data_IF_558347892027
#
_entry.id   IF_558347892027
#
_cell.length_a   1.000
_cell.length_b   1.000
_cell.length_c   1.000
_cell.angle_alpha   90.00
_cell.angle_beta   90.00
_cell.angle_gamma   90.00
#
_symmetry.space_group_name_H-M   'P 1'
#
loop_
_entity.id
_entity.type
_entity.pdbx_description
1 polymer ?
#
# COMPACT_ATOMS: atom_id res chain seq x y z
N UNK A 1 12.92 -12.05 -8.60
CA UNK A 1 13.54 -10.97 -8.91
C UNK A 1 13.62 -9.43 -8.05
N UNK A 2 14.51 -8.55 -8.09
CA UNK A 2 14.45 -7.53 -6.95
C UNK A 2 14.80 -6.58 -7.96
N UNK A 3 13.81 -5.18 -8.00
CA UNK A 3 14.04 -4.18 -8.94
C UNK A 3 13.72 -3.05 -8.15
N UNK A 4 14.75 -2.41 -7.93
CA UNK A 4 14.56 -0.82 -6.75
C UNK A 4 14.78 -1.86 -5.34
N UNK A 5 14.40 -0.94 -4.42
CA UNK A 5 14.42 -1.05 -2.28
C UNK A 5 13.78 -2.80 -2.40
N UNK A 6 14.67 -3.62 -1.84
CA UNK A 6 14.29 -5.03 -1.27
C UNK A 6 13.84 -5.36 0.15
N UNK A 7 14.75 -3.62 0.73
CA UNK A 7 14.86 -4.21 2.19
C UNK A 7 13.58 -4.03 3.02
N UNK A 8 13.13 -5.08 3.49
CA UNK A 8 11.95 -5.48 4.13
C UNK A 8 11.99 -6.93 4.49
N UNK A 9 11.50 -7.48 5.68
CA UNK A 9 11.53 -8.29 6.45
C UNK A 9 10.41 -9.43 5.58
N UNK A 10 9.49 -8.49 5.07
CA UNK A 10 8.53 -9.26 4.59
C UNK A 10 9.28 -9.85 3.24
N UNK A 11 9.90 -9.36 2.43
CA UNK A 11 10.42 -10.23 1.41
C UNK A 11 11.04 -11.28 1.73
N UNK A 12 12.16 -10.78 2.72
CA UNK A 12 13.13 -12.37 3.36
C UNK A 12 12.21 -13.27 3.54
N UNK A 13 11.25 -13.11 4.82
CA UNK A 13 10.50 -14.26 5.21
C UNK A 13 9.34 -14.84 4.28
N UNK A 14 9.08 -13.88 2.91
CA UNK A 14 8.66 -14.65 2.16
C UNK A 14 9.69 -15.62 1.30
N UNK A 15 10.85 -15.36 0.74
CA UNK A 15 12.01 -16.07 0.21
C UNK A 15 12.06 -17.25 1.21
N UNK A 16 11.94 -16.84 2.63
CA UNK A 16 12.75 -18.19 3.76
C UNK A 16 11.37 -19.39 3.55
N UNK A 17 10.14 -18.69 2.87
CA UNK A 17 8.73 -19.63 3.14
C UNK A 17 8.94 -20.22 1.70
N UNK A 18 10.09 -20.21 0.95
CA UNK A 18 9.74 -20.85 -0.41
C UNK A 18 8.74 -20.68 -1.52
N UNK A 19 8.94 -19.19 -1.28
CA UNK A 19 8.34 -18.18 -2.74
C UNK A 19 8.64 -18.02 -3.33
N UNK A 20 8.44 -17.77 -5.16
CA UNK A 20 9.38 -17.14 -5.26
C UNK A 20 8.94 -15.47 -5.35
N UNK A 21 9.51 -14.44 -5.02
CA UNK A 21 9.33 -13.09 -4.97
C UNK A 21 10.03 -12.24 -5.98
N UNK A 22 9.15 -11.49 -6.47
CA UNK A 22 9.19 -10.53 -7.44
C UNK A 22 8.80 -9.32 -6.23
N UNK A 23 9.89 -8.49 -6.55
CA UNK A 23 9.52 -6.69 -6.07
C UNK A 23 9.51 -5.88 -7.21
N UNK A 24 8.65 -5.01 -7.35
CA UNK A 24 8.28 -4.23 -8.33
C UNK A 24 9.05 -3.21 -8.20
N UNK A 25 9.66 -2.05 -9.18
CA UNK A 25 10.39 -0.97 -8.51
C UNK A 25 9.20 0.37 -8.62
N UNK A 26 10.25 0.68 -7.28
CA UNK A 26 9.15 2.21 -7.20
C UNK A 26 10.51 3.28 -6.90
N UNK A 27 9.94 4.95 -7.01
CA UNK A 27 10.70 5.87 -7.07
C UNK A 27 9.71 6.61 -6.67
N UNK A 28 10.51 7.96 -5.96
CA UNK A 28 9.89 9.21 -5.82
C UNK A 28 10.26 10.01 -6.97
N UNK A 29 8.87 10.05 -7.53
CA UNK A 29 9.09 10.98 -9.78
C UNK A 29 9.20 9.68 -10.76
N UNK A 30 8.96 10.42 -11.53
CA UNK A 30 8.75 9.43 -12.99
C UNK A 30 10.71 9.19 -13.01
N UNK A 31 10.83 7.86 -13.53
CA UNK A 31 12.15 7.47 -14.36
C UNK A 31 12.41 6.06 -13.68
N UNK A 32 13.51 5.55 -13.79
CA UNK A 32 13.67 4.26 -13.33
C UNK A 32 14.23 3.84 -11.87
N UNK A 33 14.31 3.34 -11.53
CA UNK A 33 14.20 3.18 -10.05
C UNK A 33 15.68 3.09 -9.53
N UNK A 34 16.70 4.07 -9.71
CA UNK A 34 18.35 4.21 -9.18
C UNK A 34 18.62 4.31 -8.14
N UNK A 35 18.21 4.78 -7.51
CA UNK A 35 18.64 4.80 -5.74
C UNK A 35 17.76 5.64 -5.35
N UNK A 36 17.84 5.34 -4.09
CA UNK A 36 16.74 6.23 -2.57
C UNK A 36 17.34 6.35 -1.68
N UNK A 37 17.45 7.79 -1.66
CA UNK A 37 18.36 8.45 -0.22
C UNK A 37 17.46 8.35 1.02
N UNK A 38 16.28 8.53 0.96
CA UNK A 38 15.59 7.89 2.11
C UNK A 38 16.05 6.51 3.07
N UNK A 39 15.00 6.80 4.44
CA UNK A 39 15.48 6.17 5.59
C UNK A 39 15.82 4.66 5.36
N UNK A 40 14.83 4.44 4.62
CA UNK A 40 14.75 2.92 3.78
C UNK A 40 15.06 2.87 2.69
N UNK A 41 15.79 3.64 2.26
CA UNK A 41 16.42 3.73 0.45
C UNK A 41 17.16 2.29 0.28
N UNK A 42 17.54 2.75 -1.02
CA UNK A 42 18.52 1.80 -1.75
C UNK A 42 19.49 2.69 -2.67
N UNK A 43 20.57 2.24 -2.57
CA UNK A 43 22.08 2.12 -3.66
C UNK A 43 22.27 1.40 -4.33
N UNK A 44 22.60 0.94 -5.84
CA UNK A 44 22.63 -0.03 -6.23
C UNK A 44 21.72 -1.20 -5.96
N UNK A 45 20.45 -0.84 -6.77
CA UNK A 45 19.35 -1.94 -7.34
C UNK A 45 20.15 -2.86 -8.30
N UNK A 46 19.94 -4.63 -7.67
CA UNK A 46 20.53 -5.52 -8.35
C UNK A 46 20.06 -5.84 -9.77
N UNK A 47 18.64 -5.17 -10.14
CA UNK A 47 18.27 -4.40 -11.44
C UNK A 47 17.56 -3.34 -11.66
N UNK A 48 18.29 -2.63 -12.90
CA UNK A 48 17.46 -1.61 -13.26
C UNK A 48 16.68 -1.81 -14.34
N UNK A 49 15.33 -1.59 -14.40
CA UNK A 49 14.25 -1.48 -15.54
C UNK A 49 14.30 -0.07 -15.67
N UNK A 50 13.09 0.06 -17.08
CA UNK A 50 13.16 1.61 -17.90
C UNK A 50 11.69 2.43 -16.93
N UNK A 51 11.94 3.35 -16.88
CA UNK A 51 10.68 3.99 -16.43
C UNK A 51 9.04 3.32 -16.25
N UNK A 52 8.96 2.90 -17.89
CA UNK A 52 8.00 2.58 -18.34
C UNK A 52 7.75 1.13 -16.95
N UNK A 53 8.29 0.40 -16.75
CA UNK A 53 7.79 -0.51 -15.55
C UNK A 53 7.93 -0.48 -13.98
N UNK A 54 8.48 0.96 -14.16
CA UNK A 54 8.73 1.83 -12.44
C UNK A 54 7.33 2.61 -12.37
N UNK A 55 7.27 2.39 -10.93
CA UNK A 55 6.08 3.12 -10.39
C UNK A 55 6.46 4.55 -9.65
N UNK A 56 5.75 5.20 -10.17
CA UNK A 56 6.05 6.60 -9.19
C UNK A 56 5.36 6.77 -8.04
N UNK A 57 6.00 6.49 -6.79
CA UNK A 57 5.38 6.22 -5.36
C UNK A 57 4.26 7.82 -5.14
N UNK A 58 4.90 9.12 -6.22
CA UNK A 58 3.87 9.95 -5.67
C UNK A 58 3.24 10.56 -6.51
N UNK A 59 3.60 9.64 -8.06
CA UNK A 59 2.42 9.94 -8.85
C UNK A 59 0.59 9.42 -8.81
N UNK A 60 -0.20 9.91 -9.79
CA UNK A 60 -1.45 9.35 -9.90
C UNK A 60 -1.08 7.40 -9.59
N UNK A 61 -2.21 7.27 -8.70
CA UNK A 61 -2.70 6.04 -8.69
C UNK A 61 -3.28 4.72 -10.25
N UNK A 62 -3.50 5.54 -10.70
CA UNK A 62 -4.14 5.00 -12.33
C UNK A 62 -2.49 5.02 -13.16
N UNK A 63 -1.74 6.05 -12.94
CA UNK A 63 -0.34 5.73 -14.09
C UNK A 63 0.23 4.82 -13.06
N UNK A 64 0.39 4.97 -11.56
CA UNK A 64 1.25 3.74 -11.02
C UNK A 64 0.86 1.98 -11.33
N UNK A 65 -0.47 2.38 -11.10
CA UNK A 65 -1.13 1.29 -11.54
C UNK A 65 -0.85 0.12 -12.99
N UNK A 66 -0.73 1.09 -14.26
CA UNK A 66 -0.17 1.24 -15.54
C UNK A 66 1.06 0.72 -15.64
N UNK A 67 2.24 1.33 -14.91
CA UNK A 67 3.54 0.83 -14.16
C UNK A 67 3.35 -0.62 -14.22
N UNK A 68 2.82 -0.77 -12.98
CA UNK A 68 2.88 -2.21 -11.90
C UNK A 68 1.97 -3.29 -13.29
N UNK A 69 1.13 -3.06 -14.23
CA UNK A 69 0.89 -3.69 -15.17
C UNK A 69 1.72 -3.94 -16.31
N UNK A 70 2.64 -3.28 -16.40
CA UNK A 70 3.52 -3.28 -17.18
C UNK A 70 4.69 -4.39 -16.69
N UNK A 71 5.08 -4.01 -15.55
CA UNK A 71 6.34 -4.83 -14.75
C UNK A 71 6.02 -6.38 -14.31
N UNK A 72 4.66 -6.68 -14.27
CA UNK A 72 3.93 -8.15 -14.24
C UNK A 72 4.18 -8.66 -15.59
N UNK A 73 3.80 -8.03 -17.15
CA UNK A 73 4.13 -8.15 -18.07
C UNK A 73 5.11 -8.51 -18.66
N UNK A 74 6.24 -7.95 -18.09
CA UNK A 74 7.75 -7.98 -18.02
C UNK A 74 8.39 -9.45 -17.32
N UNK A 75 7.77 -9.38 -16.09
CA UNK A 75 7.63 -10.88 -15.59
C UNK A 75 7.57 -11.91 -16.74
N UNK A 76 6.55 -11.60 -16.45
CA UNK A 76 5.51 -12.95 -17.73
C UNK A 76 6.54 -13.09 -18.56
N UNK A 77 6.82 -12.25 -19.45
CA UNK A 77 7.98 -12.17 -20.64
C UNK A 77 9.09 -12.82 -20.59
N UNK A 78 9.77 -12.61 -19.47
CA UNK A 78 11.10 -12.93 -19.42
C UNK A 78 11.54 -14.18 -18.51
N UNK A 79 10.28 -14.68 -17.26
CA UNK A 79 9.94 -15.61 -16.62
C UNK A 79 9.04 -16.95 -16.76
N UNK A 80 8.17 -16.34 -17.55
CA UNK A 80 7.07 -17.66 -18.25
C UNK A 80 6.00 -17.26 -16.75
N UNK A 81 6.10 -16.53 -15.71
CA UNK A 81 5.20 -16.40 -14.85
C UNK A 81 3.59 -15.31 -15.30
N UNK A 82 2.94 -16.71 -15.18
CA UNK A 82 1.36 -16.40 -15.75
C UNK A 82 0.41 -15.91 -14.71
N UNK A 83 0.09 -16.17 -13.34
CA UNK A 83 -0.46 -16.08 -12.40
C UNK A 83 0.83 -15.46 -11.16
N UNK A 84 0.12 -14.42 -9.94
CA UNK A 84 0.83 -13.29 -9.05
C UNK A 84 -0.58 -13.43 -8.19
N UNK A 85 0.14 -13.48 -6.91
CA UNK A 85 -0.24 -13.52 -5.54
C UNK A 85 0.36 -11.56 -5.42
N UNK A 86 -0.26 -10.44 -5.12
CA UNK A 86 0.10 -9.25 -5.30
C UNK A 86 -0.03 -8.55 -3.96
N UNK A 87 1.05 -8.08 -3.03
CA UNK A 87 1.52 -7.75 -1.78
C UNK A 87 1.62 -6.04 -2.23
N UNK A 88 0.78 -5.28 -1.89
CA UNK A 88 0.92 -3.49 -1.52
C UNK A 88 1.30 -3.32 0.01
N UNK A 89 1.96 -2.43 0.31
CA UNK A 89 2.47 -1.78 1.56
C UNK A 89 1.65 -0.59 1.03
N UNK A 90 1.16 0.17 2.16
CA UNK A 90 0.43 1.68 1.81
C UNK A 90 -0.38 2.29 0.67
N UNK A 91 0.42 3.39 -0.32
CA UNK A 91 0.03 3.38 -1.94
C UNK A 91 0.38 2.44 -2.45
N UNK A 92 1.39 1.37 -2.29
CA UNK A 92 1.49 -0.09 -3.22
C UNK A 92 0.07 -1.14 -3.28
N UNK A 93 -1.07 -0.80 -2.13
CA UNK A 93 -2.35 -1.26 -2.57
C UNK A 93 -3.64 -0.91 -3.19
N UNK A 94 -2.92 0.44 -3.10
CA UNK A 94 -3.66 1.14 -4.79
C UNK A 94 -3.33 1.02 -5.75
N UNK A 95 -2.11 1.01 -6.28
CA UNK A 95 -1.72 0.59 -7.19
C UNK A 95 -1.78 -0.75 -7.88
N UNK A 96 -1.93 -1.95 -6.62
CA UNK A 96 -2.10 -3.45 -7.26
C UNK A 96 -3.84 -3.36 -7.59
N UNK A 97 -4.72 -2.87 -7.03
CA UNK A 97 -5.86 -2.19 -7.79
C UNK A 97 -6.09 -2.29 -9.23
N UNK A 98 -5.02 -1.25 -9.31
CA UNK A 98 -5.31 -0.10 -10.41
C UNK A 98 -4.72 -1.06 -11.92
N UNK A 99 -3.20 -2.05 -10.98
CA UNK A 99 -2.85 -2.24 -12.11
C UNK A 99 -3.57 -3.57 -12.32
N UNK A 100 -4.70 -3.98 -11.52
CA UNK A 100 -5.85 -5.42 -11.72
C UNK A 100 -6.88 -4.92 -12.76
N UNK A 101 -7.17 -4.01 -12.50
CA UNK A 101 -8.27 -2.51 -13.23
C UNK A 101 -7.57 -2.88 -14.88
N UNK A 102 -6.21 -2.26 -14.81
CA UNK A 102 -5.49 -2.29 -16.45
C UNK A 102 -5.38 -3.60 -16.93
N UNK A 103 -4.67 -4.25 -16.04
CA UNK A 103 -4.43 -6.07 -16.87
C UNK A 103 -5.81 -6.58 -17.23
N UNK A 104 -6.90 -6.10 -16.76
CA UNK A 104 -8.35 -6.39 -17.11
C UNK A 104 -8.82 -5.55 -18.12
N UNK A 105 -8.36 -4.36 -18.37
CA UNK A 105 -8.68 -3.21 -19.82
C UNK A 105 -8.32 -3.98 -20.73
N UNK A 106 -7.07 -4.51 -20.79
CA UNK A 106 -6.29 -4.77 -21.58
C UNK A 106 -6.44 -6.17 -22.21
N UNK A 107 -7.38 -6.80 -21.72
CA UNK A 107 -7.29 -8.22 -21.96
C UNK A 107 -6.20 -9.24 -21.75
N UNK A 108 -5.34 -8.63 -20.61
CA UNK A 108 -4.42 -9.53 -20.06
C UNK A 108 -4.75 -10.91 -20.19
N UNK A 109 -3.78 -12.07 -20.22
CA UNK A 109 -3.42 -13.45 -19.98
C UNK A 109 -3.25 -13.83 -18.84
N UNK A 110 -2.60 -12.29 -17.76
CA UNK A 110 -2.24 -12.67 -16.61
C UNK A 110 -3.43 -12.67 -15.90
N UNK A 111 -3.24 -13.92 -14.79
CA UNK A 111 -4.52 -14.05 -13.26
C UNK A 111 -3.86 -13.33 -12.59
N UNK A 112 -4.62 -12.55 -11.16
CA UNK A 112 -3.99 -11.98 -9.88
C UNK A 112 -4.69 -13.11 -9.26
N UNK A 113 -4.17 -14.01 -8.54
CA UNK A 113 -4.75 -15.09 -7.32
C UNK A 113 -5.34 -14.73 -6.35
N UNK A 114 -4.47 -13.81 -5.80
CA UNK A 114 -4.99 -12.83 -4.36
C UNK A 114 -4.13 -11.79 -3.90
N UNK A 115 -4.90 -10.56 -3.23
CA UNK A 115 -4.38 -9.19 -3.04
C UNK A 115 -3.56 -9.32 -1.36
N UNK A 116 -2.64 -8.85 -0.69
CA UNK A 116 -2.71 -8.60 0.73
C UNK A 116 -2.22 -6.87 0.38
N UNK A 117 -2.81 -6.30 1.42
CA UNK A 117 -2.61 -4.66 1.37
C UNK A 117 -2.57 -4.58 3.10
N UNK A 118 -1.51 -3.65 2.73
CA UNK A 118 -1.06 -3.44 4.60
C UNK A 118 -0.49 -2.14 4.63
N UNK A 119 -1.43 -1.51 5.98
CA UNK A 119 -1.87 -0.16 6.04
C UNK A 119 -2.17 0.82 4.65
N UNK A 120 -3.18 0.08 3.76
CA UNK A 120 -3.18 0.75 2.35
C UNK A 120 -4.58 1.64 2.92
N UNK A 121 -4.14 3.39 2.41
CA UNK A 121 -5.98 3.99 2.74
C UNK A 121 -6.86 3.51 1.64
N UNK A 122 -7.81 2.54 1.72
CA UNK A 122 -8.93 2.45 0.94
C UNK A 122 -9.53 3.72 1.00
N UNK A 123 -10.06 4.18 2.21
CA UNK A 123 -10.80 4.97 1.92
C UNK A 123 -9.99 6.47 2.13
N UNK A 124 -8.72 6.61 2.15
CA UNK A 124 -8.33 7.65 2.51
C UNK A 124 -7.21 8.00 3.22
N UNK A 125 -6.56 8.67 3.40
CA UNK A 125 -5.78 9.09 4.90
C UNK A 125 -6.05 10.45 5.29
N UNK A 126 -5.81 10.41 7.04
CA UNK A 126 -6.33 11.80 7.32
C UNK A 126 -4.79 12.93 7.31
N UNK A 127 -4.06 11.96 6.70
CA UNK A 127 -2.69 13.13 6.51
C UNK A 127 -2.78 13.95 5.24
N UNK A 128 -3.24 13.03 3.90
CA UNK A 128 -4.19 13.62 2.48
C UNK A 128 -5.34 14.54 2.83
N UNK A 129 -6.41 14.22 3.81
CA UNK A 129 -7.26 14.95 3.88
C UNK A 129 -6.87 15.94 4.74
N UNK A 130 -5.55 16.14 5.73
CA UNK A 130 -5.30 17.54 6.28
C UNK A 130 -4.74 18.46 5.42
N UNK A 131 -4.26 17.96 4.98
CA UNK A 131 -3.32 18.50 3.29
C UNK A 131 -3.91 19.33 2.71
N UNK A 132 -5.21 18.64 2.00
CA UNK A 132 -6.18 18.95 1.04
C UNK A 132 -6.48 20.13 1.92
N UNK A 133 -6.66 19.90 3.41
CA UNK A 133 -7.75 21.27 3.76
C UNK A 133 -9.13 20.66 4.26
N UNK A 134 -9.27 19.08 4.04
CA UNK A 134 -10.39 19.05 4.35
C UNK A 134 -11.03 18.51 5.35
N UNK A 135 -9.92 18.26 6.71
CA UNK A 135 -9.94 18.06 8.16
C UNK A 135 -8.41 18.71 8.51
N UNK A 136 -8.99 19.49 9.82
CA UNK A 136 -8.66 20.81 10.14
C UNK A 136 -6.98 19.95 11.43
N UNK A 137 -6.00 20.49 12.12
CA UNK A 137 -5.42 19.66 13.17
C UNK A 137 -6.00 19.43 14.89
N UNK A 138 -7.14 19.67 14.67
CA UNK A 138 -8.42 18.81 15.82
C UNK A 138 -8.36 17.57 15.67
N UNK A 139 -8.75 17.49 14.56
CA UNK A 139 -8.64 15.73 14.45
C UNK A 139 -7.79 15.15 15.33
N UNK A 140 -6.50 15.27 15.76
CA UNK A 140 -5.28 14.98 16.72
C UNK A 140 -5.89 15.06 17.81
N UNK A 141 -6.99 16.33 18.43
CA UNK A 141 -7.69 15.80 19.52
C UNK A 141 -6.60 16.72 20.56
N UNK A 142 -5.49 16.81 20.56
CA UNK A 142 -4.60 17.69 21.00
C UNK A 142 -3.54 16.70 21.18
N UNK A 143 -3.69 15.25 20.90
CA UNK A 143 -2.56 14.73 20.69
C UNK A 143 -1.38 14.89 20.02
N UNK A 144 -0.06 14.94 20.73
CA UNK A 144 0.85 16.22 20.36
C UNK A 144 1.70 14.80 19.33
N UNK A 145 1.68 13.80 19.45
CA UNK A 145 2.38 13.00 18.68
C UNK A 145 1.71 13.04 17.07
N UNK A 146 0.02 12.86 17.26
CA UNK A 146 -0.54 13.05 15.93
C UNK A 146 -0.33 14.23 15.53
N UNK A 147 -0.94 15.45 16.20
CA UNK A 147 -0.80 16.86 15.31
C UNK A 147 0.94 16.99 14.58
N UNK A 148 2.10 16.33 15.47
CA UNK A 148 3.08 16.63 14.60
C UNK A 148 2.80 15.62 13.43
N UNK A 149 2.30 14.68 13.38
CA UNK A 149 2.95 13.82 12.24
C UNK A 149 1.94 14.87 10.88
N UNK A 150 0.61 15.02 11.37
CA UNK A 150 -0.19 15.86 10.49
C UNK A 150 0.60 17.25 9.77
N UNK A 151 1.33 17.69 10.97
CA UNK A 151 2.58 18.83 9.90
C UNK A 151 3.70 18.33 9.28
N UNK A 152 4.35 17.71 9.25
CA UNK A 152 5.34 16.94 8.96
C UNK A 152 4.75 16.09 7.20
N UNK A 153 3.01 15.23 7.62
CA UNK A 153 2.58 15.15 6.42
C UNK A 153 2.86 15.59 5.48
N UNK A 154 2.23 17.07 6.20
CA UNK A 154 1.83 18.26 4.97
C UNK A 154 2.64 18.98 3.97
N UNK A 155 4.03 18.90 5.15
CA UNK A 155 5.28 19.55 4.26
C UNK A 155 5.56 18.86 3.90
N UNK A 156 5.92 17.25 3.80
CA UNK A 156 6.34 16.25 2.43
C UNK A 156 5.02 16.55 1.28
N UNK A 157 3.81 16.21 1.71
CA UNK A 157 3.00 16.73 0.23
C UNK A 157 3.26 18.13 -0.14
N UNK A 158 3.75 18.57 0.50
CA UNK A 158 3.75 20.13 -0.20
C UNK A 158 4.95 19.91 -0.92
N UNK A 159 6.14 19.33 -0.76
CA UNK A 159 7.20 19.32 -1.10
C UNK A 159 7.03 18.49 -2.36
N UNK A 160 6.57 17.00 -2.13
CA UNK A 160 7.11 16.63 -2.90
C UNK A 160 5.82 15.47 -4.06
N UNK A 161 4.55 15.73 -3.48
CA UNK A 161 3.46 15.32 -4.20
C UNK A 161 3.71 15.71 -5.66
N UNK A 162 3.40 14.18 -6.93
CA UNK A 162 3.11 14.41 -8.07
C UNK A 162 1.30 13.99 -8.14
N UNK A 163 1.17 14.25 -7.38
CA UNK A 163 -0.71 13.84 -7.42
C UNK A 163 -1.46 12.93 -6.20
N UNK A 164 -0.40 12.26 -6.04
CA UNK A 164 -0.51 11.13 -4.92
C UNK A 164 -1.62 11.66 -3.72
N UNK A 165 -0.59 12.80 -3.28
CA UNK A 165 -1.78 13.45 -2.21
C UNK A 165 -2.70 13.96 -2.15
N UNK A 166 -3.54 14.55 -3.62
CA UNK A 166 -4.63 14.67 -4.11
C UNK A 166 -5.59 13.58 -3.78
N UNK A 167 -4.79 12.18 -4.46
CA UNK A 167 -5.92 11.09 -4.52
C UNK A 167 -5.70 10.04 -3.52
N UNK A 168 -5.01 10.66 -2.14
CA UNK A 168 -5.37 9.49 -1.11
C UNK A 168 -6.23 10.67 -0.18
N UNK A 169 -6.97 11.39 -0.12
CA UNK A 169 -8.11 11.48 0.41
C UNK A 169 -9.43 11.25 0.52
N UNK A 170 -10.07 11.21 1.33
CA UNK A 170 -11.75 10.45 1.20
C UNK A 170 -12.40 10.87 0.28
N UNK A 171 -12.41 11.84 -0.09
CA UNK A 171 -13.08 13.09 -1.24
C UNK A 171 -12.50 12.11 -2.45
N UNK A 172 -11.57 11.72 -2.80
CA UNK A 172 -11.00 11.39 -3.68
C UNK A 172 -11.31 10.05 -4.01
N UNK A 173 -11.17 9.25 -3.04
CA UNK A 173 -11.13 7.35 -2.82
C UNK A 173 -13.29 7.43 -3.16
N UNK A 174 -14.09 7.58 -1.88
CA UNK A 174 -15.23 8.05 -1.38
C UNK A 174 -15.90 9.03 -1.89
N UNK A 175 -15.56 9.93 -2.39
CA UNK A 175 -16.79 10.53 -3.24
C UNK A 175 -17.63 10.53 -4.10
N UNK A 176 -18.62 11.35 -4.65
CA UNK A 176 -19.37 10.91 -5.56
C UNK A 176 -18.63 10.28 -6.95
N UNK A 177 -19.17 9.15 -7.67
CA UNK A 177 -18.23 8.96 -8.39
C UNK A 177 -16.51 8.84 -7.90
N UNK A 178 -16.24 8.68 -6.94
CA UNK A 178 -15.06 8.00 -5.95
C UNK A 178 -13.80 6.89 -6.83
N UNK A 179 -13.09 7.11 -6.54
CA UNK A 179 -11.94 5.99 -7.36
C UNK A 179 -12.14 4.24 -6.76
N UNK A 180 -12.80 4.32 -5.41
CA UNK A 180 -13.06 2.86 -5.36
C UNK A 180 -14.90 2.38 -5.92
N UNK A 181 -15.34 3.20 -6.48
CA UNK A 181 -16.79 2.92 -7.44
C UNK A 181 -16.37 2.45 -8.70
N UNK A 182 -14.95 3.16 -9.49
CA UNK A 182 -15.11 2.95 -10.42
C UNK A 182 -13.71 1.59 -10.71
N UNK A 183 -13.70 0.85 -9.52
CA UNK A 183 -13.38 -0.48 -9.36
C UNK A 183 -14.16 -1.49 -9.15
N UNK A 184 -15.98 -1.39 -8.74
CA UNK A 184 -16.46 -2.26 -8.95
C UNK A 184 -16.57 -3.34 -9.79
N UNK A 185 -16.95 -4.61 -9.65
CA UNK A 185 -16.69 -6.08 -10.32
C UNK A 185 -14.92 -6.25 -10.44
N UNK A 186 -13.93 -5.03 -10.01
CA UNK A 186 -12.38 -6.06 -10.42
C UNK A 186 -11.99 -7.06 -9.29
N UNK A 187 -12.17 -6.96 -8.27
CA UNK A 187 -11.98 -7.87 -7.25
C UNK A 187 -13.30 -9.05 -6.83
N UNK A 188 -14.02 -9.74 -7.80
CA UNK A 188 -14.88 -10.19 -7.88
C UNK A 188 -14.64 -11.84 -7.05
N UNK A 189 -13.30 -12.10 -7.86
CA UNK A 189 -12.95 -13.74 -8.06
C UNK A 189 -11.56 -13.51 -7.15
N UNK A 190 -10.89 -12.30 -6.44
CA UNK A 190 -9.77 -12.37 -5.87
C UNK A 190 -9.87 -12.27 -4.38
N UNK A 191 -9.33 -13.08 -3.59
CA UNK A 191 -9.21 -13.08 -2.01
C UNK A 191 -8.32 -12.10 -1.70
N UNK A 192 -9.09 -11.32 -1.29
CA UNK A 192 -7.91 -10.13 -0.64
C UNK A 192 -8.23 -10.61 1.17
N UNK A 193 -6.61 -9.90 1.44
CA UNK A 193 -6.38 -9.75 3.01
C UNK A 193 -6.09 -8.45 3.18
N UNK A 194 -6.50 -7.87 4.14
CA UNK A 194 -6.65 -6.26 4.30
C UNK A 194 -6.24 -6.21 6.17
N UNK A 195 -4.46 -5.60 6.14
CA UNK A 195 -3.56 -5.37 7.17
C UNK A 195 -3.66 -4.21 7.63
N UNK A 196 -4.51 -3.64 8.74
CA UNK A 196 -4.35 -2.55 9.62
C UNK A 196 -3.33 -2.41 11.07
N UNK A 197 -2.52 -1.29 10.95
CA UNK A 197 -1.85 -1.15 12.55
C UNK A 197 -2.82 -0.19 13.30
N UNK A 198 -2.73 -0.50 14.80
CA UNK A 198 -3.62 0.36 15.34
C UNK A 198 -2.98 1.21 16.57
N UNK A 199 -1.67 0.63 16.43
CA UNK A 199 -1.19 1.44 17.69
C UNK A 199 -1.10 2.64 18.18
N UNK A 200 -1.42 3.81 17.77
CA UNK A 200 -2.04 5.24 18.07
C UNK A 200 -3.09 5.05 18.33
N UNK A 201 -3.45 4.86 19.75
CA UNK A 201 -5.17 4.77 20.40
C UNK A 201 -5.79 5.62 20.95
N UNK A 202 -7.35 5.96 20.68
CA UNK A 202 -7.78 7.15 21.25
C UNK A 202 -9.53 6.64 21.42
N UNK A 203 -10.05 6.42 22.56
CA UNK A 203 -10.99 5.55 23.17
C UNK A 203 -12.35 6.68 22.30
N UNK A 204 -12.15 7.87 22.37
CA UNK A 204 -12.78 8.62 21.78
C UNK A 204 -12.67 9.65 21.03
N UNK A 205 -11.74 9.32 20.07
CA UNK A 205 -10.94 9.66 18.99
C UNK A 205 -12.25 9.53 17.55
N UNK A 206 -11.94 10.66 16.71
CA UNK A 206 -12.69 10.86 15.45
C UNK A 206 -12.06 9.63 14.86
N UNK A 207 -13.46 8.74 14.32
CA UNK A 207 -13.57 7.41 13.40
C UNK A 207 -11.91 7.84 12.41
N UNK A 208 -12.09 9.03 11.86
CA UNK A 208 -11.36 9.03 10.43
C UNK A 208 -10.08 9.40 10.77
N UNK A 209 -9.70 9.66 11.90
CA UNK A 209 -8.03 8.83 12.54
C UNK A 209 -7.85 8.47 13.72
N UNK A 210 -8.78 7.75 13.87
CA UNK A 210 -8.37 6.71 15.37
C UNK A 210 -9.00 5.51 14.97
N UNK A 211 -8.31 4.43 15.60
CA UNK A 211 -7.06 4.38 15.96
C UNK A 211 -6.22 4.54 14.63
N UNK A 212 -4.94 4.40 14.77
CA UNK A 212 -4.21 4.60 13.36
C UNK A 212 -2.56 4.17 13.33
N UNK A 213 -1.71 3.74 12.63
CA UNK A 213 -0.79 3.34 12.39
C UNK A 213 0.79 4.22 12.54
N UNK A 214 -0.22 6.02 12.24
CA UNK A 214 0.73 7.26 11.70
C UNK A 214 0.46 7.39 10.80
N UNK A 215 -0.27 7.10 9.86
CA UNK A 215 -0.33 7.71 8.41
C UNK A 215 -1.92 7.55 7.71
N UNK A 216 -2.83 6.26 8.52
CA UNK A 216 -3.73 5.31 8.06
C UNK A 216 -4.38 5.25 9.13
N UNK A 217 -5.82 6.02 8.96
CA UNK A 217 -6.91 5.15 10.31
C UNK A 217 -7.03 3.73 9.96
N UNK A 218 -7.74 3.21 10.82
CA UNK A 218 -7.42 1.34 10.79
C UNK A 218 -8.59 1.32 9.89
N UNK A 219 -10.08 1.99 9.97
CA UNK A 219 -10.91 2.11 9.27
C UNK A 219 -10.73 1.81 7.92
N UNK A 220 -9.92 3.16 7.95
CA UNK A 220 -9.24 2.88 6.23
C UNK A 220 -8.24 2.07 5.47
N UNK A 221 -7.67 1.55 6.83
CA UNK A 221 -6.79 0.22 6.62
C UNK A 221 -7.65 -1.21 6.22
N UNK A 222 -8.80 -1.49 6.89
CA UNK A 222 -9.39 -2.04 6.78
C UNK A 222 -11.21 -2.11 6.00
N UNK A 223 -10.94 -1.10 5.25
CA UNK A 223 -11.90 -1.08 4.06
C UNK A 223 -13.24 -1.10 4.70
N UNK A 224 -13.35 -0.53 5.89
CA UNK A 224 -14.66 -0.68 6.65
C UNK A 224 -16.12 0.19 5.73
N UNK A 225 -15.87 1.22 5.39
CA UNK A 225 -17.30 1.67 4.31
C UNK A 225 -17.09 1.35 3.20
N UNK A 226 -16.04 0.57 2.41
CA UNK A 226 -15.86 -0.01 1.23
C UNK A 226 -17.22 -0.71 0.87
N UNK A 227 -17.75 -0.62 -0.27
CA UNK A 227 -19.12 -1.37 -0.49
C UNK A 227 -18.21 -2.65 -0.85
N UNK A 228 -19.37 -3.91 -0.61
CA UNK A 228 -18.99 -5.08 -1.13
C UNK A 228 -18.80 -5.72 -2.17
N UNK A 229 -19.95 -4.52 -3.89
CA UNK A 229 -19.27 -4.60 -4.54
C UNK A 229 -18.04 -4.30 -5.07
N UNK A 230 -17.40 -3.43 -4.50
CA UNK A 230 -16.01 -3.50 -4.92
C UNK A 230 -15.04 -4.43 -3.96
N UNK A 231 -15.55 -4.78 -3.23
CA UNK A 231 -14.43 -5.77 -2.13
C UNK A 231 -15.27 -6.87 -1.58
N UNK A 232 -15.65 -7.97 -2.46
CA UNK A 232 -16.83 -8.94 -1.86
C UNK A 232 -15.77 -10.14 -0.84
N UNK A 233 -14.50 -10.38 -1.16
CA UNK A 233 -14.18 -11.31 -0.63
C UNK A 233 -13.09 -11.00 0.01
N UNK A 234 -13.04 -10.59 1.57
CA UNK A 234 -11.90 -9.91 2.24
C UNK A 234 -11.94 -10.77 3.56
N UNK A 235 -10.75 -10.58 3.81
CA UNK A 235 -10.10 -11.17 5.37
C UNK A 235 -9.81 -9.68 6.33
N UNK A 236 -9.79 -9.58 7.47
CA UNK A 236 -9.00 -8.68 8.34
C UNK A 236 -8.57 -9.14 9.31
N UNK A 237 -7.10 -8.09 9.24
CA UNK A 237 -6.23 -8.50 10.70
C UNK A 237 -5.56 -7.39 10.99
N UNK A 238 -5.62 -7.14 12.31
CA UNK A 238 -5.35 -6.06 12.96
C UNK A 238 -4.19 -6.19 13.90
N UNK A 239 -3.18 -5.71 14.07
CA UNK A 239 -1.74 -5.33 14.79
C UNK A 239 -1.92 -4.19 15.29
N UNK A 240 -0.81 -4.48 16.27
CA UNK A 240 -0.46 -3.61 17.44
C UNK A 240 0.99 -2.74 17.21
N UNK A 241 0.74 -2.47 15.46
CA UNK A 241 1.94 -1.98 15.24
C UNK A 241 1.71 -0.46 13.93
N UNK A 242 2.69 0.20 13.93
CA UNK A 242 2.79 1.29 13.00
C UNK A 242 3.12 0.91 11.86
N UNK A 243 2.37 2.49 10.60
CA UNK A 243 2.67 2.19 9.24
C UNK A 243 3.89 1.45 8.48
N UNK A 244 5.16 1.32 9.01
CA UNK A 244 6.62 1.36 8.77
C UNK A 244 7.68 1.55 9.88
N UNK A 245 9.25 1.26 9.45
CA UNK A 245 10.01 1.86 10.80
C UNK A 245 9.91 2.75 11.12
N UNK A 246 9.99 3.64 9.93
CA UNK A 246 9.88 5.07 9.92
C UNK A 246 8.99 5.78 11.39
N UNK A 247 7.61 5.19 11.54
CA UNK A 247 7.03 5.69 12.46
C UNK A 247 7.63 4.78 13.98
N UNK A 248 8.55 4.06 13.40
CA UNK A 248 8.69 3.11 15.00
C UNK A 248 9.92 3.38 15.49
N UNK A 249 11.20 3.86 14.71
CA UNK A 249 11.94 4.39 14.93
C UNK A 249 11.63 6.63 15.76
N UNK A 250 10.55 7.04 14.64
CA UNK A 250 10.10 8.47 14.74
C UNK A 250 9.48 8.39 16.38
N UNK A 251 9.11 7.35 17.21
CA UNK A 251 8.35 7.00 18.59
C UNK A 251 9.11 5.97 19.50
N UNK A 252 10.62 5.91 18.65
CA UNK A 252 11.40 5.14 20.20
C UNK A 252 10.72 4.11 20.25
N UNK A 253 10.61 3.00 18.98
CA UNK A 253 10.32 1.69 18.90
C UNK A 253 10.81 0.86 18.45
N UNK A 254 10.65 -0.55 18.77
CA UNK A 254 11.26 -1.64 17.73
C UNK A 254 10.82 -1.77 16.78
N UNK A 255 11.89 -2.10 15.66
CA UNK A 255 11.37 -2.15 14.58
C UNK A 255 10.28 -3.06 13.80
N UNK A 256 9.70 -3.80 14.50
CA UNK A 256 9.03 -5.35 14.70
C UNK A 256 7.47 -4.35 15.01
N UNK A 257 7.62 -3.03 15.17
CA UNK A 257 6.38 -2.61 15.21
C UNK A 257 6.11 -2.25 13.98
N UNK A 258 6.85 -2.42 13.01
CA UNK A 258 6.55 -1.70 11.31
C UNK A 258 5.89 -2.93 10.94
N UNK A 259 4.59 -2.55 10.04
CA UNK A 259 4.01 -3.55 10.22
C UNK A 259 4.47 -4.65 9.06
N UNK A 260 5.69 -4.11 8.11
CA UNK A 260 6.61 -4.83 6.99
C UNK A 260 7.53 -5.42 7.49
N UNK A 261 8.01 -5.03 9.36
CA UNK A 261 8.92 -5.73 9.69
C UNK A 261 8.07 -6.50 11.01
N UNK A 262 6.83 -6.50 11.44
CA UNK A 262 6.11 -7.59 12.27
C UNK A 262 6.51 -9.08 11.68
N UNK A 263 6.87 -9.98 12.54
CA UNK A 263 6.60 -11.19 12.18
C UNK A 263 5.36 -11.84 12.42
N UNK A 264 4.65 -11.26 12.89
CA UNK A 264 2.87 -11.99 13.00
C UNK A 264 2.18 -11.14 11.48
N UNK A 265 2.95 -10.36 11.26
CA UNK A 265 2.47 -9.56 9.98
C UNK A 265 3.00 -11.03 8.84
N UNK A 266 4.22 -11.25 8.83
CA UNK A 266 4.61 -12.29 8.01
C UNK A 266 3.79 -13.38 7.70
N UNK A 267 4.47 -14.17 9.15
CA UNK A 267 2.90 -15.14 9.04
C UNK A 267 1.21 -15.26 8.60
N UNK A 268 0.77 -13.87 8.78
CA UNK A 268 -1.11 -13.64 8.41
C UNK A 268 -0.21 -13.75 7.00
N UNK A 269 0.56 -13.09 6.33
CA UNK A 269 0.77 -12.98 4.97
C UNK A 269 0.73 -14.65 4.17
N UNK A 270 2.07 -15.20 4.51
CA UNK A 270 2.25 -16.44 4.59
C UNK A 270 1.07 -17.41 4.65
N UNK A 271 0.67 -17.62 5.54
CA UNK A 271 -0.71 -18.32 5.58
C UNK A 271 -2.18 -17.57 4.47
N UNK A 272 -1.84 -16.74 4.34
CA UNK A 272 -2.88 -15.80 3.39
C UNK A 272 -2.32 -16.44 1.83
N UNK A 273 -1.45 -16.50 1.21
CA UNK A 273 -0.85 -17.07 0.20
C UNK A 273 -0.96 -18.56 -0.39
N UNK A 274 -0.67 -19.00 0.91
CA UNK A 274 -0.61 -20.67 0.60
C UNK A 274 -1.98 -20.98 0.34
N UNK A 275 -2.90 -20.61 1.10
CA UNK A 275 -4.24 -21.03 0.83
C UNK A 275 -5.03 -20.30 -0.40
N UNK A 276 -4.39 -19.29 -1.10
CA UNK A 276 -4.81 -18.83 -2.58
C UNK A 276 -3.45 -20.17 -3.30
N UNK A 277 -2.52 -20.11 -3.17
CA UNK A 277 -1.87 -21.43 -3.94
C UNK A 277 -2.83 -22.84 -3.96
N UNK A 278 -3.45 -23.21 -2.95
CA UNK A 278 -4.03 -24.58 -2.64
C UNK A 278 -5.14 -24.34 -3.37
N UNK A 279 -6.00 -23.31 -4.04
CA UNK A 279 -7.66 -23.37 -4.79
C UNK A 279 -7.11 -22.81 -6.22
N UNK A 280 -5.83 -22.71 -6.87
CA UNK A 280 -5.41 -22.88 -8.28
C UNK A 280 -5.25 -23.74 -8.38
#
# INVERSE_FOLDING_TARGET
MAAGSTDTYVRQGLLDAGFTVFTSPASMGGGPALEDTGFSGFSDPAITVPAELTVNCVGPIDDAGQRLANFLEYVNETFGITTFDLIGHSMGGLFSRASIHELTRRNSSLTVGSLATIGTPWQGSFAGDYSSGDVSIELADGDAVSEEILRQAKALFDEASEGAGEQVTYEFLNGTNGWNQRQIGMLDDIDVLLIGGDYLKRASGDPRMWPHDGLVSLSSALAQDVSPAVLPRRQEATFDGVHSIYFADALDLAWDKGLTWDPAVLERLVGHLSTAQARG
#
